data_IF_151025360057
#
_entry.id   IF_151025360057
#
_cell.length_a   1.000
_cell.length_b   1.000
_cell.length_c   1.000
_cell.angle_alpha   90.00
_cell.angle_beta   90.00
_cell.angle_gamma   90.00
#
_symmetry.space_group_name_H-M   'P 1'
#
loop_
_entity.id
_entity.type
_entity.pdbx_description
1 polymer ?
#
# COMPACT_ATOMS: atom_id res chain seq x y z
N UNK A 1 27.79 -7.14 48.46
CA UNK A 1 26.74 -6.68 48.49
C UNK A 1 25.89 -7.08 47.50
N UNK A 2 25.05 -8.28 48.54
CA UNK A 2 23.98 -9.55 47.47
C UNK A 2 22.21 -8.53 48.16
N UNK A 3 21.23 -9.10 47.47
CA UNK A 3 20.33 -8.94 47.75
C UNK A 3 19.93 -9.66 47.36
N UNK A 4 19.24 -10.66 47.73
CA UNK A 4 18.45 -11.72 47.77
C UNK A 4 16.99 -10.66 47.83
N UNK A 5 16.28 -11.41 46.82
CA UNK A 5 14.97 -11.12 46.48
C UNK A 5 13.73 -12.29 47.32
N UNK A 6 13.45 -12.41 48.00
CA UNK A 6 12.41 -13.96 48.58
C UNK A 6 11.25 -14.12 47.85
N UNK A 7 11.63 -15.32 47.27
CA UNK A 7 9.78 -15.74 46.85
C UNK A 7 9.76 -17.11 47.70
N UNK A 8 8.54 -16.28 48.13
CA UNK A 8 7.64 -16.92 49.49
C UNK A 8 6.68 -17.83 48.73
N UNK A 9 6.13 -18.97 48.95
CA UNK A 9 5.14 -19.87 49.08
C UNK A 9 4.04 -19.88 49.44
N UNK A 10 2.97 -19.56 48.83
CA UNK A 10 1.88 -20.05 49.84
C UNK A 10 0.94 -21.37 49.33
N UNK A 11 1.00 -22.83 49.14
CA UNK A 11 -0.40 -23.72 48.72
C UNK A 11 -1.50 -23.05 50.12
N UNK A 12 -2.45 -22.92 49.27
CA UNK A 12 -3.32 -24.57 48.96
C UNK A 12 -4.35 -24.36 49.00
N UNK A 13 -5.53 -24.56 48.20
CA UNK A 13 -6.84 -24.97 48.40
C UNK A 13 -7.44 -26.28 46.93
N UNK A 14 -7.78 -27.24 47.80
CA UNK A 14 -8.24 -27.86 46.67
C UNK A 14 -9.38 -27.69 46.35
N UNK A 15 -10.49 -27.55 45.19
CA UNK A 15 -11.92 -27.94 44.75
C UNK A 15 -11.45 -28.84 43.47
N UNK A 16 -12.00 -30.07 43.40
CA UNK A 16 -12.70 -30.95 42.37
C UNK A 16 -12.84 -30.67 41.22
N UNK A 17 -12.92 -31.80 40.22
CA UNK A 17 -12.94 -31.72 38.83
C UNK A 17 -14.20 -31.82 38.62
N UNK A 18 -14.48 -30.91 38.12
CA UNK A 18 -16.06 -30.65 37.45
C UNK A 18 -15.84 -31.07 35.48
N UNK A 19 -16.19 -32.38 35.62
CA UNK A 19 -16.02 -33.45 33.90
C UNK A 19 -17.34 -32.15 33.59
N UNK A 20 -17.15 -32.19 32.38
CA UNK A 20 -18.14 -31.63 31.28
C UNK A 20 -17.57 -32.25 30.17
N UNK A 21 -18.02 -33.78 29.91
CA UNK A 21 -18.25 -34.30 29.12
C UNK A 21 -19.49 -33.43 28.21
N UNK A 22 -19.63 -32.90 26.90
CA UNK A 22 -21.04 -32.53 26.76
C UNK A 22 -20.85 -31.90 25.41
N UNK A 23 -20.66 -32.18 23.96
CA UNK A 23 -21.11 -31.71 22.48
C UNK A 23 -20.15 -30.12 22.42
N UNK A 24 -19.04 -30.77 21.41
CA UNK A 24 -18.91 -29.98 20.49
C UNK A 24 -17.88 -30.33 19.29
N UNK A 25 -18.50 -31.09 18.84
CA UNK A 25 -17.94 -31.57 17.16
C UNK A 25 -18.75 -31.60 15.89
N UNK A 26 -19.32 -30.20 15.96
CA UNK A 26 -20.33 -29.73 14.27
C UNK A 26 -19.49 -28.59 14.21
N UNK A 27 -18.95 -27.94 15.19
CA UNK A 27 -18.14 -26.44 14.74
C UNK A 27 -17.16 -26.37 14.15
N UNK A 28 -16.24 -27.61 13.75
CA UNK A 28 -14.91 -27.47 13.36
C UNK A 28 -14.86 -27.93 11.53
N UNK A 29 -15.48 -28.15 10.91
CA UNK A 29 -15.96 -28.26 9.76
C UNK A 29 -16.11 -26.71 8.85
N UNK A 30 -17.40 -26.00 9.39
CA UNK A 30 -18.02 -24.95 8.99
C UNK A 30 -16.42 -23.97 9.13
N UNK A 31 -15.41 -23.96 10.08
CA UNK A 31 -14.68 -22.88 10.07
C UNK A 31 -13.32 -23.20 8.97
N UNK A 32 -13.41 -24.32 9.20
CA UNK A 32 -12.17 -24.48 8.25
C UNK A 32 -12.59 -24.16 6.34
N UNK A 33 -13.65 -24.48 6.26
CA UNK A 33 -14.27 -23.74 4.66
C UNK A 33 -14.41 -22.36 4.65
N UNK A 34 -14.54 -21.49 5.95
CA UNK A 34 -14.88 -20.57 5.85
C UNK A 34 -13.12 -19.45 5.61
N UNK A 35 -12.14 -20.14 6.13
CA UNK A 35 -11.02 -19.72 6.07
C UNK A 35 -10.19 -20.09 4.46
N UNK A 36 -10.76 -21.05 4.60
CA UNK A 36 -10.38 -21.63 2.85
C UNK A 36 -11.07 -20.44 1.61
N UNK A 37 -12.36 -19.78 1.60
CA UNK A 37 -12.86 -18.96 0.80
C UNK A 37 -12.41 -17.68 1.17
N UNK A 38 -11.94 -17.06 2.26
CA UNK A 38 -11.18 -16.22 2.53
C UNK A 38 -9.59 -15.92 1.72
N UNK A 39 -9.08 -17.17 1.72
CA UNK A 39 -7.73 -17.64 1.56
C UNK A 39 -7.73 -17.11 -0.15
N UNK A 40 -8.91 -17.68 -0.97
CA UNK A 40 -8.81 -18.01 -2.03
C UNK A 40 -9.26 -16.31 -2.67
N UNK A 41 -10.57 -15.87 -2.00
CA UNK A 41 -10.55 -14.16 -2.20
C UNK A 41 -9.17 -13.22 -2.14
N UNK A 42 -8.20 -13.85 -1.21
CA UNK A 42 -7.17 -12.61 -0.84
C UNK A 42 -6.09 -13.03 -1.57
N UNK A 43 -6.03 -14.36 -2.17
CA UNK A 43 -5.00 -14.64 -3.49
C UNK A 43 -5.46 -14.05 -5.04
N UNK A 44 -7.00 -14.20 -5.01
CA UNK A 44 -7.52 -13.18 -6.78
C UNK A 44 -7.18 -12.14 -6.41
N UNK A 45 -7.47 -11.07 -4.65
CA UNK A 45 -6.98 -9.69 -5.16
C UNK A 45 -5.91 -9.39 -5.32
N UNK A 46 -5.07 -9.96 -4.65
CA UNK A 46 -3.35 -9.95 -4.83
C UNK A 46 -2.91 -10.44 -6.36
N UNK A 47 -3.80 -11.50 -7.09
CA UNK A 47 -3.44 -11.30 -9.04
C UNK A 47 -3.55 -10.21 -9.58
N UNK A 48 -5.17 -9.27 -8.82
CA UNK A 48 -5.45 -8.72 -9.67
C UNK A 48 -4.81 -7.25 -9.34
N UNK A 49 -4.10 -7.04 -8.22
CA UNK A 49 -3.00 -5.83 -7.42
C UNK A 49 -1.82 -6.19 -8.30
N UNK A 50 -1.22 -7.16 -8.95
CA UNK A 50 -0.02 -7.64 -9.24
C UNK A 50 -0.48 -7.01 -10.73
N UNK A 51 -1.04 -7.46 -11.17
CA UNK A 51 -1.91 -7.53 -12.67
C UNK A 51 -1.56 -5.86 -13.07
N UNK A 52 -3.05 -5.04 -12.07
CA UNK A 52 -2.87 -3.63 -11.93
C UNK A 52 -1.08 -2.97 -12.00
N UNK A 53 -0.30 -3.36 -10.88
CA UNK A 53 0.98 -3.41 -10.61
C UNK A 53 1.75 -3.02 -11.96
N UNK A 54 1.34 -4.05 -12.79
CA UNK A 54 2.67 -4.71 -13.51
C UNK A 54 2.20 -3.06 -15.24
N UNK A 55 0.80 -3.11 -15.56
CA UNK A 55 0.32 -2.00 -16.09
C UNK A 55 1.10 -0.74 -15.94
N UNK A 56 1.49 -0.65 -14.80
CA UNK A 56 1.98 1.22 -14.27
C UNK A 56 3.16 1.79 -15.61
N UNK A 57 3.17 2.89 -16.13
CA UNK A 57 4.35 2.98 -16.64
C UNK A 57 5.62 3.69 -16.20
N UNK A 58 6.38 3.11 -16.41
CA UNK A 58 7.85 3.47 -16.22
C UNK A 58 8.25 4.90 -16.15
N UNK A 59 8.89 5.31 -14.99
CA UNK A 59 8.91 6.80 -14.89
C UNK A 59 10.83 7.60 -15.81
N UNK A 60 10.45 8.33 -16.57
CA UNK A 60 11.76 8.54 -17.78
C UNK A 60 12.82 9.27 -16.99
N UNK A 61 12.43 9.44 -15.66
CA UNK A 61 13.43 10.08 -15.23
C UNK A 61 14.39 9.56 -14.24
N UNK A 62 13.48 8.34 -13.60
CA UNK A 62 13.95 7.40 -12.53
C UNK A 62 14.76 6.20 -13.16
N UNK A 63 14.98 6.04 -14.58
CA UNK A 63 15.28 4.79 -14.88
C UNK A 63 16.83 4.19 -14.47
N UNK A 64 17.55 4.88 -13.78
CA UNK A 64 19.11 5.16 -13.23
C UNK A 64 18.52 4.61 -11.39
N UNK A 65 17.21 4.34 -11.06
CA UNK A 65 16.94 4.63 -9.89
C UNK A 65 15.59 3.38 -9.45
N UNK A 66 15.69 2.31 -9.84
CA UNK A 66 14.44 1.50 -9.98
C UNK A 66 13.94 1.23 -8.63
N UNK A 67 14.41 1.94 -7.30
CA UNK A 67 13.63 1.82 -6.12
C UNK A 67 12.84 2.55 -5.75
N UNK A 68 12.58 4.07 -6.58
CA UNK A 68 11.84 4.69 -6.89
C UNK A 68 10.51 5.00 -8.00
N UNK A 69 11.27 3.90 -8.68
CA UNK A 69 9.70 3.36 -9.42
C UNK A 69 8.25 3.41 -8.77
N UNK A 70 7.36 3.84 -9.72
CA UNK A 70 6.00 3.83 -8.65
C UNK A 70 5.52 2.24 -8.76
N UNK A 71 5.85 1.76 -9.68
CA UNK A 71 5.54 -0.09 -9.72
C UNK A 71 6.18 -0.71 -8.98
N UNK A 72 7.39 -0.13 -8.25
CA UNK A 72 8.41 -1.03 -7.31
C UNK A 72 7.80 -0.31 -5.81
N UNK A 73 7.01 0.66 -5.16
CA UNK A 73 6.63 1.41 -4.10
C UNK A 73 5.57 0.53 -4.74
N UNK A 74 4.44 0.20 -5.07
CA UNK A 74 3.35 -0.59 -5.17
C UNK A 74 3.94 -2.11 -4.78
N UNK A 75 4.66 -2.66 -5.75
CA UNK A 75 5.04 -4.29 -5.50
C UNK A 75 5.17 -4.09 -3.74
N UNK A 76 6.04 -3.19 -3.41
CA UNK A 76 6.31 -3.32 -1.76
C UNK A 76 5.33 -3.14 -1.51
N UNK A 77 4.40 -2.08 -1.60
CA UNK A 77 3.12 -1.79 -0.41
C UNK A 77 2.23 -3.29 -0.53
N UNK A 78 2.01 -3.76 -1.69
CA UNK A 78 1.57 -5.22 -1.92
C UNK A 78 1.77 -6.19 -0.83
N UNK A 79 3.43 -6.61 -0.98
CA UNK A 79 3.74 -7.53 -0.25
C UNK A 79 3.71 -7.25 1.22
N UNK A 80 3.45 -6.08 1.97
CA UNK A 80 3.28 -5.74 3.27
C UNK A 80 1.85 -6.36 3.49
N UNK A 81 1.12 -6.02 2.61
CA UNK A 81 -0.10 -6.25 3.22
C UNK A 81 -0.77 -7.46 3.61
N UNK A 82 -0.17 -8.78 2.09
CA UNK A 82 -0.01 -10.07 2.45
C UNK A 82 1.04 -11.02 3.13
N UNK A 83 1.86 -10.44 3.68
CA UNK A 83 2.63 -10.18 5.06
C UNK A 83 2.14 -10.65 6.16
N UNK A 84 2.19 -12.07 6.84
CA UNK A 84 1.91 -12.57 7.87
C UNK A 84 1.82 -11.38 9.20
N UNK A 85 0.19 -11.29 9.71
CA UNK A 85 0.76 -10.31 11.17
C UNK A 85 0.52 -9.07 10.72
N UNK A 86 0.23 -8.16 9.25
CA UNK A 86 -0.17 -7.33 9.24
C UNK A 86 -1.20 -6.67 9.45
N UNK A 87 -2.68 -7.61 9.28
CA UNK A 87 -3.67 -6.94 9.48
C UNK A 87 -4.43 -7.71 11.12
N UNK A 88 -4.97 -7.31 12.11
CA UNK A 88 -5.88 -8.05 13.43
C UNK A 88 -6.26 -9.10 13.22
N UNK A 89 -7.49 -8.53 12.04
CA UNK A 89 -8.44 -9.90 10.94
C UNK A 89 -8.62 -9.98 9.96
N UNK A 90 -8.32 -11.51 9.83
CA UNK A 90 -8.57 -12.02 8.15
C UNK A 90 -10.23 -10.97 7.40
N UNK A 91 -10.92 -10.35 8.07
CA UNK A 91 -11.80 -9.85 7.46
C UNK A 91 -11.57 -8.32 7.19
N UNK A 92 -10.83 -7.70 7.84
CA UNK A 92 -10.75 -6.41 7.31
C UNK A 92 -9.37 -6.43 6.66
N UNK A 93 -8.46 -7.51 6.59
CA UNK A 93 -7.22 -7.86 5.52
C UNK A 93 -7.98 -7.43 4.26
N UNK A 94 -8.93 -8.62 4.30
CA UNK A 94 -9.81 -8.76 2.62
C UNK A 94 -10.32 -7.19 2.14
N UNK A 95 -11.29 -5.91 3.39
CA UNK A 95 -11.59 -5.31 2.94
C UNK A 95 -10.22 -4.10 2.81
N UNK A 96 -9.30 -4.32 3.34
CA UNK A 96 -8.44 -3.38 3.15
C UNK A 96 -7.62 -3.29 1.69
N UNK A 97 -7.25 -4.96 1.34
CA UNK A 97 -6.74 -5.33 -0.14
C UNK A 97 -7.73 -4.77 -0.96
N UNK A 98 -9.37 -5.02 -0.80
CA UNK A 98 -10.25 -4.75 -1.86
C UNK A 98 -10.38 -3.23 -2.08
N UNK A 99 -10.09 -2.33 -0.76
CA UNK A 99 -10.25 -0.55 -1.17
C UNK A 99 -8.73 -0.26 -1.96
N UNK A 100 -7.94 -0.73 -1.50
CA UNK A 100 -6.59 -0.44 -2.06
C UNK A 100 -6.32 -1.26 -3.67
N UNK A 101 -7.27 -1.92 -3.81
CA UNK A 101 -7.35 -2.49 -5.62
C UNK A 101 -8.06 -1.26 -6.19
N UNK A 102 -9.53 -1.33 -5.42
CA UNK A 102 -10.15 -0.08 -6.33
C UNK A 102 -9.51 1.54 -6.14
N UNK A 103 -8.68 2.01 -5.44
CA UNK A 103 -7.65 2.79 -5.57
C UNK A 103 -7.25 2.75 -6.41
N UNK A 104 -6.69 1.67 -6.72
CA UNK A 104 -5.12 1.67 -7.71
C UNK A 104 -5.97 1.67 -9.44
N UNK A 105 -7.22 0.53 -9.58
CA UNK A 105 -8.25 1.14 -10.68
C UNK A 105 -8.17 2.73 -10.56
N UNK A 106 -8.89 3.06 -9.76
CA UNK A 106 -9.39 4.50 -10.41
C UNK A 106 -7.96 5.36 -10.96
N UNK A 107 -6.95 4.99 -10.30
CA UNK A 107 -5.70 5.78 -10.74
C UNK A 107 -5.16 5.55 -12.04
N UNK A 108 -5.16 3.89 -12.05
CA UNK A 108 -4.97 3.60 -13.54
C UNK A 108 -5.56 4.10 -14.95
N UNK A 109 -7.11 4.08 -14.52
CA UNK A 109 -7.98 4.45 -15.23
C UNK A 109 -8.27 5.72 -15.58
N UNK A 110 -7.48 7.01 -14.85
CA UNK A 110 -7.78 7.77 -14.90
C UNK A 110 -9.35 8.57 -14.77
N UNK A 111 -9.99 7.96 -13.98
CA UNK A 111 -11.70 8.26 -13.55
C UNK A 111 -11.89 9.33 -12.46
N UNK A 112 -10.78 9.66 -12.33
CA UNK A 112 -11.16 10.77 -11.00
C UNK A 112 -10.68 12.03 -11.58
N UNK A 113 -9.69 12.37 -12.91
CA UNK A 113 -9.25 13.11 -13.59
C UNK A 113 -10.27 13.02 -14.36
N UNK A 114 -10.88 12.95 -15.56
CA UNK A 114 -12.48 13.09 -15.79
C UNK A 114 -13.41 13.65 -15.09
N UNK A 115 -13.44 12.78 -13.63
CA UNK A 115 -14.69 13.15 -12.81
C UNK A 115 -14.66 14.71 -12.16
N UNK A 116 -13.13 15.12 -11.90
CA UNK A 116 -12.86 15.80 -11.32
C UNK A 116 -12.32 17.07 -12.28
N UNK A 117 -12.63 17.41 -13.46
CA UNK A 117 -11.58 17.84 -14.79
C UNK A 117 -10.93 19.56 -13.95
N UNK A 118 -9.61 19.34 -14.21
CA UNK A 118 -8.82 20.43 -14.14
C UNK A 118 -9.59 21.78 -15.08
N UNK A 119 -9.38 22.64 -14.51
CA UNK A 119 -10.29 24.00 -15.09
C UNK A 119 -8.72 24.56 -16.10
N UNK A 120 -8.84 25.01 -17.58
CA UNK A 120 -8.18 25.76 -18.20
C UNK A 120 -7.29 26.79 -17.48
N UNK A 121 -7.69 27.78 -16.71
CA UNK A 121 -7.16 29.00 -16.34
C UNK A 121 -6.21 28.21 -15.03
N UNK A 122 -6.14 27.40 -14.19
CA UNK A 122 -5.47 26.77 -13.40
C UNK A 122 -4.09 26.07 -14.81
N UNK A 123 -4.64 24.96 -15.31
CA UNK A 123 -3.61 24.54 -16.18
C UNK A 123 -2.65 24.89 -16.87
N UNK A 124 -3.19 26.73 -17.20
CA UNK A 124 -2.12 26.84 -17.87
C UNK A 124 -2.79 28.53 -17.18
N UNK A 125 -2.14 29.20 -16.41
CA UNK A 125 -1.92 30.46 -15.64
C UNK A 125 -1.71 31.60 -16.29
N UNK A 126 -2.77 32.68 -16.90
CA UNK A 126 -2.06 33.63 -17.89
C UNK A 126 -0.72 34.53 -17.31
N UNK A 127 -0.49 34.51 -16.09
CA UNK A 127 0.88 35.16 -15.64
C UNK A 127 1.78 34.50 -16.21
N UNK A 128 1.97 33.37 -16.36
CA UNK A 128 2.96 32.62 -16.64
C UNK A 128 2.64 31.74 -18.35
N UNK A 129 2.18 31.86 -19.15
CA UNK A 129 1.67 31.40 -20.40
C UNK A 129 2.66 30.00 -20.81
N UNK A 130 4.09 30.39 -20.81
CA UNK A 130 4.83 28.95 -21.11
C UNK A 130 5.21 28.11 -19.89
N UNK A 131 4.57 28.26 -18.58
CA UNK A 131 5.08 27.39 -17.54
C UNK A 131 5.20 26.06 -17.97
N UNK A 132 4.34 25.06 -18.79
CA UNK A 132 4.49 23.61 -18.97
C UNK A 132 5.06 23.89 -20.37
N UNK A 133 5.54 24.85 -20.94
CA UNK A 133 6.23 24.20 -22.02
C UNK A 133 7.63 24.28 -21.57
N UNK A 134 8.18 25.06 -20.58
CA UNK A 134 9.50 25.16 -19.96
C UNK A 134 9.47 23.99 -18.83
N UNK A 135 8.62 23.70 -18.38
CA UNK A 135 8.72 22.36 -17.56
C UNK A 135 9.30 21.24 -18.47
N UNK A 136 8.21 21.10 -19.80
CA UNK A 136 8.24 19.83 -20.76
C UNK A 136 10.11 20.01 -21.34
N UNK A 137 10.60 20.89 -21.50
CA UNK A 137 11.75 20.99 -22.09
C UNK A 137 12.81 20.77 -20.59
N UNK A 138 12.85 21.06 -19.52
CA UNK A 138 13.27 20.51 -18.39
C UNK A 138 13.22 19.11 -18.11
N UNK A 139 11.85 18.78 -18.09
CA UNK A 139 11.74 17.11 -18.40
C UNK A 139 12.87 16.48 -19.31
N UNK A 140 12.85 17.06 -20.75
CA UNK A 140 13.47 16.11 -21.70
C UNK A 140 14.48 16.34 -21.79
N UNK A 141 15.12 17.52 -21.23
CA UNK A 141 16.54 17.50 -21.00
C UNK A 141 17.40 16.91 -19.72
N UNK A 142 16.26 16.91 -18.75
CA UNK A 142 16.96 15.63 -17.58
C UNK A 142 16.79 14.31 -17.99
N UNK A 143 15.64 13.67 -19.17
CA UNK A 143 15.98 12.48 -19.22
C UNK A 143 17.06 12.20 -20.63
N UNK A 144 17.87 13.37 -20.89
CA UNK A 144 18.80 13.44 -22.03
C UNK A 144 20.24 13.57 -20.73
N UNK A 145 19.93 13.69 -19.52
CA UNK A 145 21.23 13.70 -18.99
C UNK A 145 21.73 15.02 -18.77
N UNK A 146 21.26 15.96 -19.60
CA UNK A 146 21.94 17.60 -19.26
C UNK A 146 21.04 18.45 -18.01
N UNK A 147 22.12 18.97 -17.54
CA UNK A 147 21.76 19.85 -16.13
C UNK A 147 21.61 21.18 -16.77
N UNK A 148 20.82 21.85 -15.90
CA UNK A 148 20.65 23.31 -16.22
C UNK A 148 21.57 23.98 -15.55
N UNK A 149 22.41 25.16 -15.90
CA UNK A 149 23.04 25.97 -15.74
C UNK A 149 22.76 26.78 -14.36
N UNK A 150 23.20 26.80 -13.54
CA UNK A 150 23.25 27.47 -11.87
C UNK A 150 22.54 28.55 -11.79
N UNK A 151 22.63 29.61 -12.64
CA UNK A 151 21.77 30.92 -13.34
C UNK A 151 20.20 30.67 -13.74
N UNK A 152 19.69 29.84 -13.80
CA UNK A 152 18.72 29.89 -14.59
C UNK A 152 18.13 28.81 -13.56
N UNK A 153 18.61 28.41 -12.39
CA UNK A 153 17.67 27.79 -11.61
C UNK A 153 16.96 29.12 -10.50
N UNK A 154 17.33 30.48 -10.62
CA UNK A 154 16.92 31.39 -9.75
C UNK A 154 16.24 32.32 -10.55
N UNK A 155 15.80 32.21 -12.29
CA UNK A 155 15.50 33.42 -12.85
C UNK A 155 13.66 33.03 -13.09
N UNK A 156 13.29 31.76 -11.84
CA UNK A 156 11.87 31.73 -12.34
C UNK A 156 10.98 32.21 -11.63
N UNK A 157 11.06 33.10 -10.63
CA UNK A 157 10.27 33.46 -9.96
C UNK A 157 10.26 35.08 -9.26
N UNK A 158 10.88 35.40 -10.55
CA UNK A 158 10.84 37.38 -10.44
C UNK A 158 10.08 37.56 -12.08
#
# INVERSE_FOLDING_TARGET
MILNIHFVHTETNSMSPFNYTGHRTIKTHNCKMATQAITHKLSKIQSQLKHVQSSWPLDPLRINQPDLEFSSAISKAIDRVFTPGYASTQSGQVEGCQRMLSSLENLSDGSIARKFPFPQSMRNPDSFPRHYEELNEGVDRAIRGESLPWYRRWIRFT
#
